data_IF_841272093394
#
_entry.id   IF_841272093394
#
_cell.length_a   1.000
_cell.length_b   1.000
_cell.length_c   1.000
_cell.angle_alpha   90.00
_cell.angle_beta   90.00
_cell.angle_gamma   90.00
#
_symmetry.space_group_name_H-M   'P 1'
#
loop_
_entity.id
_entity.type
_entity.pdbx_description
1 polymer ?
#
# COMPACT_ATOMS: atom_id res chain seq x y z
N UNK A 1 -5.01 -19.90 17.89
CA UNK A 1 -4.06 -19.67 17.06
C UNK A 1 -3.78 -18.58 16.34
N UNK A 2 -2.89 -18.23 16.17
CA UNK A 2 -2.52 -16.57 15.26
C UNK A 2 -2.61 -17.12 14.13
N UNK A 3 -3.24 -16.46 13.33
CA UNK A 3 -3.73 -16.60 11.92
C UNK A 3 -2.35 -16.01 11.03
N UNK A 4 -1.87 -16.58 10.02
CA UNK A 4 -0.88 -16.74 9.08
C UNK A 4 -0.94 -15.46 8.09
N UNK A 5 -1.01 -14.58 8.71
CA UNK A 5 -1.26 -13.30 7.61
C UNK A 5 -0.68 -13.35 6.17
N UNK A 6 0.41 -14.31 6.51
CA UNK A 6 0.90 -13.74 4.99
C UNK A 6 0.64 -14.63 3.89
N UNK A 7 -0.42 -15.57 4.28
CA UNK A 7 -0.94 -16.25 3.32
C UNK A 7 -2.64 -15.54 2.80
N UNK A 8 -2.62 -14.43 3.35
CA UNK A 8 -3.68 -13.55 3.41
C UNK A 8 -3.47 -12.91 1.55
N UNK A 9 -4.30 -12.88 0.76
CA UNK A 9 -4.26 -12.34 -0.67
C UNK A 9 -4.01 -10.99 -0.39
N UNK A 10 -4.77 -10.17 0.69
CA UNK A 10 -4.41 -8.80 0.64
C UNK A 10 -3.16 -8.34 1.02
N UNK A 11 -2.44 -9.35 1.84
CA UNK A 11 -1.13 -8.80 2.11
C UNK A 11 -0.21 -9.53 0.72
N UNK A 12 -0.54 -10.34 0.33
CA UNK A 12 0.40 -10.81 -0.67
C UNK A 12 0.12 -9.47 -1.87
N UNK A 13 -1.01 -9.30 -2.00
CA UNK A 13 -0.95 -7.62 -2.93
C UNK A 13 -0.18 -7.05 -2.50
N UNK A 14 -0.14 -6.42 -1.07
CA UNK A 14 0.50 -5.30 -1.00
C UNK A 14 2.17 -5.47 -1.01
N UNK A 15 2.30 -6.60 -0.62
CA UNK A 15 3.94 -6.87 -0.85
C UNK A 15 4.31 -7.19 -2.29
N UNK A 16 3.77 -7.15 -3.34
CA UNK A 16 3.61 -7.08 -4.89
C UNK A 16 3.47 -6.15 -4.70
N UNK A 17 3.11 -5.12 -4.85
CA UNK A 17 3.02 -3.73 -5.19
C UNK A 17 4.20 -2.62 -4.41
N UNK A 18 4.61 -3.69 -3.17
CA UNK A 18 5.88 -2.85 -2.79
C UNK A 18 7.36 -3.16 -3.73
N UNK A 19 7.09 -4.41 -4.60
CA UNK A 19 8.02 -4.73 -5.05
C UNK A 19 8.13 -4.07 -6.31
N UNK A 20 6.71 -4.18 -7.01
CA UNK A 20 6.90 -3.59 -8.35
C UNK A 20 7.03 -1.78 -7.96
N UNK A 21 6.52 -1.35 -7.18
CA UNK A 21 7.60 0.30 -6.52
C UNK A 21 9.01 -0.08 -6.84
N UNK A 22 9.77 -1.01 -5.73
CA UNK A 22 10.93 -1.04 -6.16
C UNK A 22 11.70 -0.95 -7.30
N UNK A 23 11.08 -1.95 -7.99
CA UNK A 23 11.79 -1.94 -9.67
C UNK A 23 11.16 -0.63 -10.44
N UNK A 24 10.23 0.14 -9.78
CA UNK A 24 10.46 1.66 -10.45
C UNK A 24 11.03 2.11 -10.57
N UNK A 25 11.47 2.32 -9.17
CA UNK A 25 12.33 3.51 -8.68
C UNK A 25 13.92 3.04 -8.81
N UNK A 26 13.67 2.11 -9.01
CA UNK A 26 15.44 1.60 -9.57
C UNK A 26 15.33 1.60 -11.34
N UNK A 27 14.55 1.21 -11.64
CA UNK A 27 14.40 1.48 -13.41
C UNK A 27 14.33 3.44 -13.97
N UNK A 28 13.95 3.99 -12.89
CA UNK A 28 13.70 5.36 -13.32
C UNK A 28 15.10 5.54 -13.01
N UNK A 29 16.29 5.17 -12.06
CA UNK A 29 17.32 5.81 -11.86
C UNK A 29 16.94 6.78 -10.40
N UNK A 30 16.48 6.38 -9.47
CA UNK A 30 15.63 7.42 -8.47
C UNK A 30 15.66 7.01 -7.61
N UNK A 31 17.14 5.46 -7.17
CA UNK A 31 16.64 4.99 -5.84
C UNK A 31 17.75 5.92 -4.59
N UNK A 32 18.29 6.20 -5.27
CA UNK A 32 19.54 7.81 -4.30
C UNK A 32 18.59 8.70 -3.97
N UNK A 33 17.26 8.87 -4.75
CA UNK A 33 16.88 10.49 -4.75
C UNK A 33 16.06 10.06 -3.29
N UNK A 34 15.51 11.69 -2.85
CA UNK A 34 14.57 11.27 -1.24
C UNK A 34 13.40 11.25 -2.22
N UNK A 35 12.43 11.36 -3.15
CA UNK A 35 11.59 10.91 -3.74
C UNK A 35 11.27 9.42 -3.91
N UNK A 36 12.66 8.51 -4.05
CA UNK A 36 12.39 7.57 -4.62
C UNK A 36 12.68 6.76 -3.30
N UNK A 37 13.24 7.31 -2.03
CA UNK A 37 14.12 6.79 -0.64
C UNK A 37 12.41 6.78 0.33
N UNK A 38 11.40 8.40 -0.05
CA UNK A 38 9.81 8.62 0.75
C UNK A 38 9.11 7.56 0.00
N UNK A 39 8.90 7.15 -1.54
CA UNK A 39 8.25 6.56 -2.14
C UNK A 39 8.30 5.14 -1.50
N UNK A 40 9.72 4.03 -1.42
CA UNK A 40 10.03 2.89 -1.12
C UNK A 40 9.49 2.77 0.66
N UNK A 41 9.54 3.81 1.36
CA UNK A 41 8.75 3.55 2.58
C UNK A 41 8.11 3.68 2.48
N UNK A 42 6.71 4.40 1.66
CA UNK A 42 5.46 4.11 1.94
C UNK A 42 4.86 2.89 1.68
N UNK A 43 5.74 2.90 0.47
CA UNK A 43 5.07 1.37 -0.36
C UNK A 43 5.17 -0.12 0.73
N UNK A 44 6.16 0.41 1.50
CA UNK A 44 6.70 -1.33 2.18
C UNK A 44 5.93 -0.86 3.32
N UNK A 45 5.64 -0.04 3.97
CA UNK A 45 4.43 0.37 5.18
C UNK A 45 3.29 -0.54 4.74
N UNK A 46 2.58 -0.35 3.59
CA UNK A 46 1.30 -1.09 3.49
C UNK A 46 0.81 -2.47 3.84
N UNK A 47 2.25 -3.56 3.29
CA UNK A 47 2.07 -5.01 4.01
C UNK A 47 2.33 -4.80 5.51
N UNK A 48 3.32 -4.16 5.58
CA UNK A 48 3.67 -3.90 7.29
C UNK A 48 2.43 -3.96 7.85
N UNK A 49 1.32 -2.94 7.69
CA UNK A 49 0.50 -2.49 8.38
C UNK A 49 -0.78 -3.32 8.07
N UNK A 50 -0.79 -3.84 6.92
CA UNK A 50 -1.77 -5.04 6.62
C UNK A 50 -1.51 -6.53 7.89
N UNK A 51 -0.16 -6.66 7.87
CA UNK A 51 -0.14 -7.81 8.75
C UNK A 51 -0.10 -7.16 10.52
N UNK A 52 0.05 -5.92 10.55
CA UNK A 52 -0.23 -5.79 11.96
C UNK A 52 -1.79 -5.57 12.14
N UNK A 53 -2.28 -5.51 11.45
CA UNK A 53 -4.01 -5.44 11.61
C UNK A 53 -4.66 -7.05 11.90
N UNK A 54 -3.74 -7.89 10.64
CA UNK A 54 -4.25 -9.32 11.17
C UNK A 54 -3.45 -9.91 12.11
N UNK A 55 -3.04 -9.53 13.01
CA UNK A 55 -2.20 -9.84 14.15
C UNK A 55 -2.65 -9.37 15.55
N UNK A 56 -3.66 -8.51 15.24
CA UNK A 56 -4.58 -7.97 16.43
C UNK A 56 -5.95 -8.01 15.95
N UNK A 57 -6.61 -8.81 15.78
CA UNK A 57 -7.96 -8.93 14.83
C UNK A 57 -8.98 -8.27 15.98
N UNK A 58 -8.65 -8.84 16.97
CA UNK A 58 -9.53 -8.68 18.34
C UNK A 58 -9.23 -7.31 18.74
N UNK A 59 -8.23 -6.46 17.95
CA UNK A 59 -8.26 -5.23 18.77
C UNK A 59 -9.18 -4.11 18.19
N UNK A 60 -9.21 -3.23 18.78
CA UNK A 60 -9.85 -1.75 18.15
C UNK A 60 -9.18 -1.09 17.09
N UNK A 61 -7.47 -1.44 17.39
CA UNK A 61 -6.76 -1.05 16.44
C UNK A 61 -6.48 -1.31 14.99
N UNK A 62 -7.29 -2.81 15.15
CA UNK A 62 -7.85 -2.92 13.37
C UNK A 62 -7.48 -1.74 12.15
N UNK A 63 -8.93 -1.64 12.85
CA UNK A 63 -9.54 0.18 11.67
C UNK A 63 -8.61 0.88 11.83
N UNK A 64 -8.17 1.12 12.22
CA UNK A 64 -6.64 2.53 13.17
C UNK A 64 -5.70 1.78 12.01
N UNK A 65 -4.95 0.67 12.10
CA UNK A 65 -3.81 0.12 11.29
C UNK A 65 -4.38 0.45 9.79
N UNK A 66 -5.66 -0.57 9.06
CA UNK A 66 -6.15 -0.18 7.97
C UNK A 66 -6.66 1.29 7.24
N UNK A 67 -6.61 2.25 8.21
CA UNK A 67 -6.78 3.19 7.61
C UNK A 67 -5.31 4.17 7.29
N UNK A 68 -4.80 3.52 8.77
CA UNK A 68 -3.76 3.92 8.35
C UNK A 68 -2.67 3.73 6.71
N UNK A 69 -3.12 2.40 6.35
CA UNK A 69 -2.50 1.34 5.05
C UNK A 69 -3.01 2.30 3.84
N UNK A 70 -4.54 2.62 3.89
CA UNK A 70 -4.63 3.81 3.19
C UNK A 70 -4.04 4.66 3.05
N UNK A 71 -3.62 5.61 4.20
CA UNK A 71 -2.94 6.75 3.91
C UNK A 71 -1.61 6.38 3.03
N UNK A 72 -1.22 5.30 3.62
CA UNK A 72 0.10 5.41 2.99
C UNK A 72 -0.26 4.99 1.31
N UNK A 73 -1.19 4.35 1.31
CA UNK A 73 -1.39 4.06 -0.54
C UNK A 73 -1.34 5.80 -0.65
N UNK A 74 -2.34 6.57 -0.44
CA UNK A 74 -2.43 7.82 -1.28
C UNK A 74 -1.27 8.27 -1.10
N UNK A 75 -0.62 8.42 0.17
CA UNK A 75 1.28 8.58 -0.42
C UNK A 75 2.35 8.39 -1.51
N UNK A 76 1.76 7.19 -1.29
CA UNK A 76 2.45 6.16 -2.83
C UNK A 76 1.69 7.40 -4.32
N UNK A 77 0.80 7.20 -4.61
CA UNK A 77 0.08 7.84 -5.18
C UNK A 77 0.68 9.14 -5.72
N UNK A 78 0.55 9.98 -4.80
CA UNK A 78 1.00 11.49 -4.67
C UNK A 78 2.39 11.61 -4.84
N UNK A 79 3.61 10.63 -4.65
CA UNK A 79 5.05 10.64 -5.10
C UNK A 79 5.05 10.18 -6.45
N UNK A 80 4.35 8.93 -6.65
CA UNK A 80 4.19 8.80 -8.06
C UNK A 80 4.07 10.05 -9.15
N UNK A 81 2.72 10.90 -8.88
CA UNK A 81 2.11 11.09 -9.54
C UNK A 81 2.88 12.58 -9.75
N UNK A 82 3.44 13.20 -9.00
CA UNK A 82 4.02 14.59 -8.03
C UNK A 82 5.24 15.01 -8.66
N UNK A 83 6.24 13.66 -8.14
CA UNK A 83 7.78 14.23 -8.00
C UNK A 83 8.54 14.09 -9.51
N UNK A 84 8.95 15.13 -9.87
CA UNK A 84 9.70 15.16 -11.24
C UNK A 84 11.12 14.21 -11.12
N UNK A 85 11.63 13.67 -10.35
CA UNK A 85 12.81 12.66 -9.96
C UNK A 85 12.06 11.12 -11.17
N UNK A 86 10.76 11.06 -10.70
CA UNK A 86 10.02 9.96 -11.20
C UNK A 86 9.64 10.12 -12.76
N UNK A 87 9.29 11.09 -13.19
CA UNK A 87 9.35 11.00 -14.57
C UNK A 87 9.59 10.19 -15.57
N UNK A 88 10.74 9.67 -14.77
CA UNK A 88 11.31 8.44 -16.11
C UNK A 88 10.41 7.38 -15.97
N UNK A 89 9.45 7.07 -15.01
CA UNK A 89 8.78 5.95 -14.93
C UNK A 89 8.05 5.79 -16.73
N UNK A 90 7.77 4.59 -17.53
CA UNK A 90 7.65 4.59 -18.53
C UNK A 90 5.57 4.83 -18.50
N UNK A 91 4.83 5.51 -19.26
CA UNK A 91 3.45 5.78 -19.23
C UNK A 91 2.67 4.72 -18.47
N UNK A 92 2.85 3.42 -19.30
CA UNK A 92 2.07 2.15 -18.90
C UNK A 92 2.51 1.22 -17.72
N UNK A 93 3.87 1.30 -17.04
CA UNK A 93 3.75 0.83 -16.02
C UNK A 93 3.37 1.70 -14.81
N UNK A 94 3.49 2.82 -15.30
CA UNK A 94 2.76 4.05 -14.29
C UNK A 94 1.42 3.71 -14.21
N UNK A 95 0.61 3.73 -15.01
CA UNK A 95 -0.57 3.39 -15.11
C UNK A 95 -1.23 2.02 -14.38
N UNK A 96 -0.34 0.76 -14.93
CA UNK A 96 -0.18 -0.38 -13.72
C UNK A 96 -0.38 -0.14 -12.52
N UNK A 97 0.40 0.78 -11.97
CA UNK A 97 0.88 0.97 -10.42
C UNK A 97 -0.46 1.60 -10.09
N UNK A 98 -0.68 2.18 -10.54
CA UNK A 98 -2.11 3.17 -10.28
C UNK A 98 -3.53 2.11 -10.03
N UNK A 99 -3.46 1.66 -11.29
CA UNK A 99 -4.90 1.24 -10.95
C UNK A 99 -4.46 0.05 -9.72
N UNK A 100 -3.08 -0.30 -9.45
CA UNK A 100 -3.36 -1.53 -8.45
C UNK A 100 -3.42 -0.54 -7.18
N UNK A 101 -2.54 0.26 -6.89
CA UNK A 101 -3.07 0.97 -5.75
C UNK A 101 -4.38 1.36 -5.45
N UNK A 102 -5.36 1.73 -6.15
CA UNK A 102 -6.80 2.16 -6.80
C UNK A 102 -7.44 1.01 -6.00
N UNK A 103 -7.00 -0.02 -6.76
CA UNK A 103 -7.85 -1.67 -6.10
C UNK A 103 -7.64 -2.15 -4.42
N UNK A 104 -6.21 -2.14 -4.83
CA UNK A 104 -5.64 -2.45 -3.03
C UNK A 104 -6.66 -1.40 -2.38
N UNK A 105 -6.40 -0.02 -2.10
CA UNK A 105 -6.92 0.70 -1.42
C UNK A 105 -8.50 0.56 -1.29
N UNK A 106 -9.26 0.17 -2.49
CA UNK A 106 -11.03 -0.08 -2.22
C UNK A 106 -10.78 -1.57 -1.80
N UNK A 107 -10.11 -2.57 -1.50
CA UNK A 107 -10.08 -3.51 -0.76
C UNK A 107 -10.28 -3.50 0.75
N UNK A 108 -8.77 -2.49 1.29
CA UNK A 108 -8.43 -1.84 2.50
C UNK A 108 -9.77 -1.16 2.91
N UNK A 109 -10.29 -0.22 1.99
CA UNK A 109 -11.64 0.59 2.46
C UNK A 109 -12.93 -0.55 3.04
N UNK A 110 -12.65 -1.48 2.13
CA UNK A 110 -13.97 -2.22 2.20
C UNK A 110 -13.70 -3.21 3.09
N UNK A 111 -12.82 -3.91 3.49
CA UNK A 111 -12.43 -4.66 4.83
C UNK A 111 -12.57 -3.58 6.19
N UNK A 112 -11.96 -2.21 6.02
CA UNK A 112 -11.93 -1.58 7.45
C UNK A 112 -13.75 -1.76 7.72
N UNK A 113 -14.38 -1.08 6.97
CA UNK A 113 -15.58 -0.88 7.00
C UNK A 113 -16.58 -1.99 7.91
N UNK A 114 -16.31 -3.11 7.33
CA UNK A 114 -16.58 -4.27 7.81
C UNK A 114 -16.47 -5.09 8.75
N UNK A 115 -14.93 -4.35 9.37
CA UNK A 115 -14.59 -5.06 10.47
C UNK A 115 -14.61 -4.21 11.43
N UNK A 116 -15.48 -2.51 11.46
CA UNK A 116 -15.31 -1.82 12.47
C UNK A 116 -17.18 -1.72 12.61
N UNK A 117 -17.76 -2.68 11.64
CA UNK A 117 -19.39 -2.30 11.97
C UNK A 117 -20.12 -1.73 11.59
N UNK A 118 -19.46 -0.34 10.83
CA UNK A 118 -20.06 0.81 10.69
C UNK A 118 -20.86 0.82 9.49
N UNK A 119 -21.03 -0.03 9.52
CA UNK A 119 -21.67 -0.32 7.99
C UNK A 119 -23.36 -0.44 8.19
N UNK A 120 -23.58 -0.27 9.76
CA UNK A 120 -25.17 -0.79 9.59
C UNK A 120 -25.79 0.35 9.79
N UNK A 121 -26.77 0.06 9.39
CA UNK A 121 -27.50 0.64 9.11
C UNK A 121 -27.68 1.73 9.42
#
# INVERSE_FOLDING_TARGET
MVADYKNLPLWKRGMTLAHTVYAAVEAAGAKGTEAGTRLRKAAVSVPSLVGEAFLDMSGKDVGEALALAEAKLDEVETILTSEPSLKAIPSADLEGLLEDLESLKAELVQLRTSRTGETTH
#
